data_IF_867692718480
#
_entry.id   IF_867692718480
#
_cell.length_a   1.000
_cell.length_b   1.000
_cell.length_c   1.000
_cell.angle_alpha   90.00
_cell.angle_beta   90.00
_cell.angle_gamma   90.00
#
_symmetry.space_group_name_H-M   'P 1'
#
loop_
_entity.id
_entity.type
_entity.pdbx_description
1 polymer ?
#
# COMPACT_ATOMS: atom_id res chain seq x y z
N UNK A 1 43.99 -39.25 29.61
CA UNK A 1 43.44 -39.45 30.61
C UNK A 1 41.61 -38.34 30.09
N UNK A 2 40.76 -39.51 29.60
CA UNK A 2 39.45 -39.23 29.42
C UNK A 2 38.97 -38.72 28.14
N UNK A 3 38.60 -39.77 27.88
CA UNK A 3 37.32 -39.71 26.62
C UNK A 3 36.07 -39.17 27.09
N UNK A 4 35.34 -38.98 25.71
CA UNK A 4 33.44 -39.04 25.75
C UNK A 4 32.78 -38.13 25.78
N UNK A 5 32.32 -37.41 24.75
CA UNK A 5 31.33 -37.86 23.84
C UNK A 5 30.25 -38.63 24.44
N UNK A 6 28.95 -37.87 24.34
CA UNK A 6 27.53 -38.66 24.69
C UNK A 6 27.00 -37.40 24.03
N UNK A 7 26.52 -37.86 22.92
CA UNK A 7 24.87 -38.30 21.97
C UNK A 7 23.99 -37.77 22.81
N UNK A 8 22.90 -37.28 21.93
CA UNK A 8 22.02 -36.74 21.35
C UNK A 8 20.70 -37.72 21.61
N UNK A 9 19.60 -37.43 23.08
CA UNK A 9 18.69 -38.75 22.21
C UNK A 9 17.13 -37.95 22.11
N UNK A 10 16.81 -38.42 20.72
CA UNK A 10 15.68 -37.87 19.97
C UNK A 10 14.94 -38.47 20.15
N UNK A 11 13.07 -38.14 20.74
CA UNK A 11 12.19 -39.00 20.66
C UNK A 11 11.05 -37.83 20.37
N UNK A 12 10.87 -37.95 19.21
CA UNK A 12 9.69 -37.52 18.31
C UNK A 12 8.44 -38.23 18.54
N UNK A 13 7.33 -38.91 19.20
CA UNK A 13 6.30 -39.13 19.83
C UNK A 13 4.96 -38.30 18.18
N UNK A 14 5.33 -39.43 17.32
CA UNK A 14 3.94 -38.94 16.24
C UNK A 14 2.41 -39.68 16.68
N UNK A 15 1.76 -38.59 16.89
CA UNK A 15 0.10 -38.99 17.34
C UNK A 15 -0.65 -39.21 15.91
N UNK A 16 -1.01 -39.92 15.61
CA UNK A 16 -1.91 -40.33 14.45
C UNK A 16 -3.46 -39.72 14.60
N UNK A 17 -3.99 -39.08 14.12
CA UNK A 17 -5.81 -38.13 14.27
C UNK A 17 -6.18 -38.73 12.90
N UNK A 18 -7.16 -40.13 13.09
CA UNK A 18 -8.08 -40.47 11.96
C UNK A 18 -9.44 -39.35 11.56
N UNK A 19 -9.40 -38.85 10.21
CA UNK A 19 -10.14 -37.90 9.41
C UNK A 19 -11.50 -39.01 9.55
N UNK A 20 -12.48 -38.95 10.21
CA UNK A 20 -13.81 -39.66 9.34
C UNK A 20 -14.36 -38.54 8.37
N UNK A 21 -14.75 -38.92 7.14
CA UNK A 21 -14.97 -38.20 5.98
C UNK A 21 -16.70 -38.95 6.03
N UNK A 22 -17.54 -37.88 6.42
CA UNK A 22 -19.03 -38.26 5.80
C UNK A 22 -19.66 -37.32 4.55
N UNK A 23 -19.73 -38.33 3.60
CA UNK A 23 -20.24 -37.99 2.46
C UNK A 23 -22.16 -37.64 2.06
N UNK A 24 -22.56 -36.80 1.94
CA UNK A 24 -23.61 -36.77 1.56
C UNK A 24 -23.62 -35.86 0.89
N UNK A 25 -24.90 -35.79 -0.47
CA UNK A 25 -24.77 -35.59 -1.69
C UNK A 25 -26.09 -34.60 -1.84
N UNK A 26 -25.99 -33.64 -2.91
CA UNK A 26 -26.71 -32.73 -3.20
C UNK A 26 -28.68 -33.52 -3.57
N UNK A 27 -29.16 -33.05 -4.13
CA UNK A 27 -29.79 -32.80 -5.34
C UNK A 27 -30.22 -31.25 -6.08
N UNK A 28 -30.08 -31.40 -7.47
CA UNK A 28 -30.02 -30.61 -8.05
C UNK A 28 -31.94 -30.43 -8.42
N UNK A 29 -32.32 -29.20 -9.14
CA UNK A 29 -33.31 -28.96 -9.73
C UNK A 29 -33.07 -27.56 -10.94
N UNK A 30 -33.02 -27.80 -11.79
CA UNK A 30 -33.02 -26.57 -13.33
C UNK A 30 -34.54 -26.60 -13.15
N UNK A 31 -34.62 -25.11 -13.33
CA UNK A 31 -35.64 -25.03 -14.45
C UNK A 31 -36.14 -23.73 -14.67
N UNK A 32 -35.74 -23.57 -16.20
CA UNK A 32 -35.97 -22.64 -17.69
C UNK A 32 -36.71 -21.32 -17.35
N UNK A 33 -36.07 -20.19 -17.82
CA UNK A 33 -36.70 -19.56 -18.94
C UNK A 33 -38.29 -19.78 -19.31
N UNK A 34 -39.05 -18.15 -19.67
CA UNK A 34 -38.86 -17.40 -20.73
C UNK A 34 -38.76 -16.27 -21.03
N UNK A 35 -37.58 -15.21 -21.67
CA UNK A 35 -37.57 -14.13 -22.66
C UNK A 35 -38.95 -13.52 -22.93
N UNK A 36 -39.62 -12.37 -22.66
CA UNK A 36 -39.92 -11.69 -23.79
C UNK A 36 -39.68 -10.09 -23.88
N UNK A 37 -39.34 -9.76 -25.19
CA UNK A 37 -38.94 -8.70 -25.48
C UNK A 37 -39.89 -7.91 -26.30
N UNK A 38 -39.89 -6.57 -25.98
CA UNK A 38 -40.56 -5.35 -26.54
C UNK A 38 -40.16 -3.72 -26.52
N UNK A 39 -39.10 -3.44 -27.06
CA UNK A 39 -38.97 -2.27 -27.80
C UNK A 39 -40.26 -2.09 -29.36
N UNK A 40 -40.81 -1.02 -29.52
CA UNK A 40 -40.18 -0.12 -30.84
C UNK A 40 -40.42 1.28 -30.57
N UNK A 41 -39.83 1.82 -31.81
CA UNK A 41 -40.17 3.13 -32.78
C UNK A 41 -39.66 4.31 -31.70
N UNK A 42 -38.38 4.77 -32.82
CA UNK A 42 -38.37 6.06 -33.42
C UNK A 42 -39.12 6.85 -33.74
N UNK A 43 -39.26 8.57 -33.55
CA UNK A 43 -39.76 9.15 -34.53
C UNK A 43 -39.15 10.25 -34.92
N UNK A 44 -38.37 10.15 -36.18
CA UNK A 44 -37.54 11.78 -36.84
C UNK A 44 -38.63 12.40 -37.07
N UNK A 45 -37.83 13.73 -36.69
CA UNK A 45 -38.84 14.42 -37.35
C UNK A 45 -37.86 15.99 -37.58
N UNK A 46 -37.15 16.77 -38.90
CA UNK A 46 -36.98 17.75 -39.59
C UNK A 46 -36.68 18.63 -39.68
N UNK A 47 -34.73 18.58 -40.27
CA UNK A 47 -33.79 19.63 -40.04
C UNK A 47 -34.50 20.59 -41.23
N UNK A 48 -33.98 22.05 -40.30
CA UNK A 48 -33.29 23.18 -41.57
C UNK A 48 -32.29 23.66 -41.78
N UNK A 49 -31.87 24.63 -42.79
CA UNK A 49 -30.90 24.66 -42.95
C UNK A 49 -30.77 25.98 -42.74
N UNK A 50 -29.83 26.39 -41.26
CA UNK A 50 -29.41 27.85 -41.59
C UNK A 50 -27.58 27.27 -41.96
N UNK A 51 -27.37 28.44 -42.97
CA UNK A 51 -25.91 28.77 -43.14
C UNK A 51 -25.47 30.04 -42.53
N UNK A 52 -24.73 29.42 -41.96
CA UNK A 52 -23.77 30.61 -41.25
C UNK A 52 -21.96 30.21 -41.49
N UNK A 53 -21.90 31.26 -41.39
CA UNK A 53 -20.31 31.55 -42.57
C UNK A 53 -18.88 31.07 -41.78
N UNK A 54 -18.05 30.16 -42.00
CA UNK A 54 -16.62 29.80 -41.14
C UNK A 54 -16.11 30.90 -40.59
N UNK A 55 -16.30 31.12 -39.03
CA UNK A 55 -14.94 31.67 -38.62
C UNK A 55 -14.21 30.73 -38.15
N UNK A 56 -13.00 30.68 -38.84
CA UNK A 56 -11.63 30.09 -38.46
C UNK A 56 -11.15 30.31 -37.36
N UNK A 57 -11.73 29.53 -35.91
CA UNK A 57 -10.60 29.65 -34.79
C UNK A 57 -9.99 28.64 -34.30
N UNK A 58 -8.63 29.18 -34.35
CA UNK A 58 -7.21 28.04 -34.56
C UNK A 58 -7.35 27.52 -33.04
N UNK A 59 -7.44 25.95 -33.32
CA UNK A 59 -7.62 25.33 -32.37
C UNK A 59 -6.40 24.95 -31.98
N UNK A 60 -6.16 25.94 -30.44
CA UNK A 60 -5.43 25.08 -29.42
C UNK A 60 -5.71 24.10 -29.12
N UNK A 61 -5.45 22.99 -29.63
CA UNK A 61 -5.59 21.82 -28.60
C UNK A 61 -4.72 21.70 -27.63
N UNK A 62 -4.91 21.68 -25.89
CA UNK A 62 -4.51 21.42 -24.71
C UNK A 62 -4.08 20.07 -25.30
N UNK A 63 -2.51 19.87 -25.20
CA UNK A 63 -1.98 18.62 -25.09
C UNK A 63 -2.93 17.99 -24.07
N UNK A 64 -3.02 16.23 -24.66
CA UNK A 64 -3.78 15.46 -23.77
C UNK A 64 -2.88 15.34 -22.35
N UNK A 65 -3.42 14.84 -21.28
CA UNK A 65 -2.97 14.75 -20.03
C UNK A 65 -1.41 13.67 -20.35
N UNK A 66 -1.22 12.23 -21.32
CA UNK A 66 -0.13 11.98 -21.45
C UNK A 66 0.81 12.49 -22.52
N UNK A 67 0.74 13.62 -23.33
CA UNK A 67 1.35 14.20 -23.72
C UNK A 67 2.16 15.40 -23.04
N UNK A 68 1.14 15.88 -21.87
CA UNK A 68 1.21 16.63 -20.68
C UNK A 68 2.79 16.14 -19.93
N UNK A 69 2.77 14.92 -19.55
CA UNK A 69 3.52 14.25 -18.70
C UNK A 69 4.83 14.17 -19.78
N UNK A 70 4.97 13.29 -20.86
CA UNK A 70 6.36 13.25 -22.01
C UNK A 70 6.88 14.23 -21.67
N UNK A 71 6.18 15.72 -22.35
CA UNK A 71 6.58 16.88 -22.34
C UNK A 71 7.33 17.18 -20.82
N UNK A 72 6.85 16.86 -19.68
CA UNK A 72 7.77 17.22 -18.72
C UNK A 72 9.13 16.63 -18.32
N UNK A 73 9.14 15.62 -19.05
CA UNK A 73 10.59 14.68 -19.17
C UNK A 73 11.24 14.71 -20.12
N UNK A 74 10.83 15.77 -21.58
CA UNK A 74 11.04 15.57 -22.58
C UNK A 74 12.89 16.09 -22.70
N UNK A 75 13.64 16.52 -21.85
CA UNK A 75 14.94 16.79 -21.37
C UNK A 75 15.73 15.61 -20.57
N UNK A 76 14.70 14.70 -19.94
CA UNK A 76 15.89 13.95 -18.94
C UNK A 76 16.58 13.25 -19.40
N UNK A 77 17.58 12.70 -18.72
CA UNK A 77 18.94 12.03 -19.06
C UNK A 77 18.78 11.69 -17.81
N UNK A 78 18.48 9.61 -17.87
CA UNK A 78 18.62 8.51 -17.00
C UNK A 78 19.80 8.00 -16.90
N UNK A 79 20.73 8.29 -17.38
CA UNK A 79 21.80 7.75 -17.31
C UNK A 79 22.49 7.81 -15.60
N UNK A 80 22.29 8.75 -15.25
CA UNK A 80 22.59 8.57 -13.72
C UNK A 80 21.51 8.57 -12.79
N UNK A 81 20.32 8.30 -13.23
CA UNK A 81 19.95 7.61 -12.11
C UNK A 81 19.97 6.01 -12.18
N UNK A 82 20.22 5.39 -13.53
CA UNK A 82 20.65 4.02 -13.47
C UNK A 82 21.84 3.47 -13.17
N UNK A 83 22.92 4.38 -13.32
CA UNK A 83 24.12 4.19 -12.84
C UNK A 83 23.94 4.30 -10.94
N UNK A 84 22.92 5.23 -10.27
CA UNK A 84 22.90 5.32 -8.60
C UNK A 84 21.58 3.77 -8.71
N UNK A 85 20.87 3.77 -9.52
CA UNK A 85 20.17 2.58 -9.21
C UNK A 85 21.09 0.95 -9.51
N UNK A 86 21.69 1.12 -10.43
CA UNK A 86 22.24 -0.09 -10.25
C UNK A 86 23.78 -0.53 -9.21
N UNK A 87 24.32 0.77 -8.20
CA UNK A 87 25.10 0.89 -7.20
C UNK A 87 24.23 0.84 -5.82
N UNK A 88 22.96 0.91 -6.09
CA UNK A 88 21.96 0.94 -4.60
C UNK A 88 21.22 -0.82 -4.72
N UNK A 89 21.88 -1.38 -4.68
CA UNK A 89 21.09 -3.21 -5.11
C UNK A 89 19.93 -2.97 -5.52
N UNK A 90 19.32 -1.96 -6.05
CA UNK A 90 18.21 -1.81 -6.65
C UNK A 90 17.62 -3.47 -7.98
N UNK A 91 16.66 -3.73 -8.12
CA UNK A 91 16.37 -5.27 -8.75
C UNK A 91 15.20 -4.34 -9.73
N UNK A 92 14.32 -3.59 -9.31
CA UNK A 92 13.39 -3.15 -10.54
C UNK A 92 12.95 -1.62 -9.93
N UNK A 93 12.62 -1.12 -11.00
CA UNK A 93 12.22 0.50 -10.69
C UNK A 93 11.64 1.30 -11.76
N UNK A 94 10.41 1.94 -10.93
CA UNK A 94 9.46 2.01 -12.40
C UNK A 94 8.93 3.42 -11.75
N UNK A 95 8.79 4.52 -13.37
CA UNK A 95 8.50 5.76 -12.85
C UNK A 95 7.30 5.78 -13.76
N UNK A 96 5.89 6.32 -13.10
CA UNK A 96 4.79 6.64 -13.94
C UNK A 96 4.25 8.24 -13.77
N UNK A 97 3.67 8.26 -14.38
CA UNK A 97 3.14 10.01 -14.66
C UNK A 97 2.08 10.14 -15.57
N UNK A 98 0.42 10.74 -14.24
CA UNK A 98 -0.55 10.84 -15.50
C UNK A 98 -0.56 9.32 -16.23
N UNK A 99 -0.54 8.89 -15.13
CA UNK A 99 -0.79 7.12 -16.14
C UNK A 99 0.31 6.86 -17.22
N UNK A 100 1.40 7.08 -17.59
CA UNK A 100 2.18 7.16 -18.86
C UNK A 100 3.55 6.65 -18.17
N UNK A 101 3.50 5.31 -18.30
CA UNK A 101 5.73 4.92 -17.89
C UNK A 101 6.42 5.83 -18.64
N UNK A 102 6.92 6.51 -17.42
CA UNK A 102 8.29 7.68 -17.75
C UNK A 102 9.51 7.15 -18.11
N UNK A 103 9.88 5.81 -17.03
CA UNK A 103 10.63 5.40 -17.18
C UNK A 103 10.79 3.88 -16.48
N UNK A 104 11.60 3.20 -16.61
CA UNK A 104 11.89 1.72 -16.26
C UNK A 104 13.15 0.83 -15.96
N UNK A 105 13.14 0.29 -15.07
CA UNK A 105 14.81 0.26 -14.75
C UNK A 105 15.11 -1.52 -14.48
N UNK A 106 15.38 -2.50 -14.69
CA UNK A 106 15.33 -3.81 -14.51
C UNK A 106 17.17 -4.10 -14.36
N UNK A 107 17.41 -4.96 -12.98
CA UNK A 107 18.62 -5.27 -13.19
C UNK A 107 18.64 -6.57 -14.27
N UNK A 108 17.53 -7.51 -13.83
CA UNK A 108 17.48 -8.81 -14.64
C UNK A 108 16.63 -9.09 -15.79
N UNK A 109 15.54 -8.60 -14.98
CA UNK A 109 14.24 -8.60 -15.62
C UNK A 109 12.66 -7.82 -15.15
N UNK A 110 11.91 -7.81 -15.88
CA UNK A 110 10.44 -6.54 -15.56
C UNK A 110 9.57 -7.79 -14.78
N UNK A 111 9.64 -9.29 -14.42
CA UNK A 111 9.01 -9.88 -13.97
C UNK A 111 9.45 -10.09 -12.55
N UNK A 112 10.78 -9.53 -11.99
CA UNK A 112 10.69 -9.50 -10.66
C UNK A 112 10.48 -8.74 -9.77
N UNK A 113 10.08 -9.55 -8.86
CA UNK A 113 8.91 -8.59 -7.31
C UNK A 113 9.22 -10.11 -5.80
N UNK A 114 9.31 -9.29 -5.17
CA UNK A 114 9.49 -9.76 -3.61
C UNK A 114 8.33 -9.68 -2.86
N UNK A 115 8.38 -9.16 -1.72
CA UNK A 115 8.02 -9.13 -0.43
C UNK A 115 8.50 -7.55 -0.12
N UNK A 116 7.80 -7.17 0.15
CA UNK A 116 7.38 -5.37 0.06
C UNK A 116 7.66 -5.08 1.75
N UNK A 117 7.73 -5.85 2.44
CA UNK A 117 7.90 -5.75 3.95
C UNK A 117 7.08 -4.48 4.31
N UNK A 118 6.96 -3.74 5.03
CA UNK A 118 6.58 -2.49 5.44
C UNK A 118 5.46 -1.88 4.96
N UNK A 119 6.10 -1.29 3.65
CA UNK A 119 5.45 -1.04 2.50
C UNK A 119 3.48 -1.00 2.61
N UNK A 120 3.45 -2.87 2.93
CA UNK A 120 2.39 -3.80 3.10
C UNK A 120 0.88 -2.59 3.38
N UNK A 121 2.00 -1.82 4.73
CA UNK A 121 0.89 -1.22 5.54
C UNK A 121 -0.03 -0.02 4.68
N UNK A 122 0.50 0.55 3.66
CA UNK A 122 -0.18 1.59 3.53
C UNK A 122 -1.19 1.16 1.97
N UNK A 123 -0.79 -0.54 1.67
CA UNK A 123 -2.19 -0.80 1.15
C UNK A 123 -3.46 -1.30 1.98
N UNK A 124 -2.53 -2.18 3.04
CA UNK A 124 -3.36 -2.26 3.88
C UNK A 124 -4.55 -1.15 4.62
N UNK A 125 -4.02 -0.20 4.52
CA UNK A 125 -4.73 1.09 4.77
C UNK A 125 -5.96 1.64 3.77
N UNK A 126 -5.99 1.28 2.33
CA UNK A 126 -6.81 1.33 1.10
C UNK A 126 -7.64 -0.05 1.77
N UNK A 127 -7.41 -1.02 1.76
CA UNK A 127 -8.40 -2.58 2.31
C UNK A 127 -9.64 -2.01 3.46
N UNK A 128 -8.83 -1.34 4.51
CA UNK A 128 -9.29 -0.67 6.02
C UNK A 128 -10.36 0.32 5.82
N UNK A 129 -10.14 1.17 4.51
CA UNK A 129 -10.79 2.58 4.47
C UNK A 129 -11.78 2.04 3.54
N UNK A 130 -11.79 1.01 2.61
CA UNK A 130 -12.90 0.44 1.85
C UNK A 130 -14.07 -0.65 2.78
N UNK A 131 -13.52 -1.15 3.67
CA UNK A 131 -14.18 -1.88 4.68
C UNK A 131 -15.02 -0.93 5.79
N UNK A 132 -14.46 0.31 5.72
CA UNK A 132 -14.95 1.24 6.95
C UNK A 132 -16.53 1.87 6.05
N UNK A 133 -16.10 1.95 4.69
CA UNK A 133 -17.15 2.57 3.87
C UNK A 133 -18.36 1.77 3.81
N UNK A 134 -17.70 0.41 3.51
CA UNK A 134 -19.00 -1.16 3.72
C UNK A 134 -19.44 -1.23 4.71
N UNK A 135 -19.03 -0.34 5.76
CA UNK A 135 -19.89 -0.34 6.87
C UNK A 135 -19.60 -1.74 8.29
N UNK A 136 -18.68 -2.33 7.47
CA UNK A 136 -18.07 -3.67 8.68
C UNK A 136 -17.38 -3.37 9.67
N UNK A 137 -16.70 -1.90 10.24
CA UNK A 137 -16.56 -1.29 11.13
C UNK A 137 -16.10 0.10 11.38
N UNK A 138 -16.06 0.79 11.88
CA UNK A 138 -15.45 2.41 12.64
C UNK A 138 -14.20 2.30 12.99
N UNK A 139 -13.74 3.42 12.62
CA UNK A 139 -12.37 4.16 13.41
C UNK A 139 -12.23 3.68 14.69
N UNK A 140 -13.50 3.87 15.32
CA UNK A 140 -13.55 3.88 16.79
C UNK A 140 -13.65 2.45 17.57
N UNK A 141 -13.84 1.73 16.14
CA UNK A 141 -14.24 0.37 16.72
C UNK A 141 -13.05 -0.12 17.64
N UNK A 142 -13.53 -0.72 18.91
CA UNK A 142 -12.06 -1.26 19.65
C UNK A 142 -11.79 -2.57 19.31
N UNK A 143 -10.54 -2.94 19.21
CA UNK A 143 -10.26 -4.08 18.89
C UNK A 143 -10.43 -5.80 19.69
N UNK A 144 -11.03 -5.12 20.80
CA UNK A 144 -11.27 -6.66 21.62
C UNK A 144 -12.97 -6.96 21.43
N UNK A 145 -13.58 -5.57 21.07
CA UNK A 145 -15.25 -6.08 20.62
C UNK A 145 -15.48 -7.07 19.09
N UNK A 146 -14.03 -6.96 18.16
CA UNK A 146 -14.10 -7.78 17.46
C UNK A 146 -13.46 -9.05 17.34
N UNK A 147 -12.00 -9.39 18.27
CA UNK A 147 -11.18 -9.89 18.29
C UNK A 147 -11.11 -10.68 19.69
N UNK A 148 -11.82 -10.23 20.45
CA UNK A 148 -11.56 -10.91 21.83
C UNK A 148 -10.42 -10.22 22.43
N UNK A 149 -10.42 -10.38 23.96
CA UNK A 149 -9.33 -9.99 24.75
C UNK A 149 -8.02 -10.92 24.22
N UNK A 150 -8.28 -11.66 24.08
CA UNK A 150 -7.20 -12.99 23.65
C UNK A 150 -6.48 -12.74 22.44
N UNK A 151 -6.50 -11.44 21.43
CA UNK A 151 -5.58 -11.27 20.29
C UNK A 151 -4.05 -10.20 20.51
N UNK A 152 -4.22 -9.87 21.83
CA UNK A 152 -2.89 -10.10 22.32
C UNK A 152 -2.30 -10.95 23.57
N UNK A 153 -1.07 -11.27 23.37
CA UNK A 153 -0.25 -12.14 24.25
C UNK A 153 -0.74 -11.98 25.91
N UNK A 154 -0.81 -11.36 25.84
CA UNK A 154 -0.64 -10.88 27.50
C UNK A 154 -2.06 -10.61 27.84
N UNK A 155 -3.66 -10.47 27.01
CA UNK A 155 -5.07 -10.06 27.10
C UNK A 155 -5.25 -8.44 27.50
N UNK A 156 -3.81 -7.83 27.20
CA UNK A 156 -4.31 -6.25 27.96
C UNK A 156 -4.55 -5.47 26.84
N UNK A 157 -5.09 -5.03 26.24
CA UNK A 157 -5.63 -4.03 25.22
C UNK A 157 -6.55 -2.81 24.99
N UNK A 158 -7.06 -3.48 26.56
CA UNK A 158 -8.69 -2.32 26.39
C UNK A 158 -8.42 -0.61 25.81
N UNK A 159 -9.43 -0.33 25.38
CA UNK A 159 -9.56 0.81 23.99
C UNK A 159 -8.36 0.69 23.32
N UNK A 160 -7.71 0.23 22.84
CA UNK A 160 -7.48 0.08 21.09
C UNK A 160 -8.22 0.20 19.96
N UNK A 161 -8.12 1.26 19.52
CA UNK A 161 -9.11 1.34 18.59
C UNK A 161 -8.58 1.02 17.08
N UNK A 162 -9.21 1.15 16.04
CA UNK A 162 -9.14 0.97 14.55
C UNK A 162 -7.86 2.25 14.07
N UNK A 163 -8.54 3.10 14.53
CA UNK A 163 -8.07 4.05 14.22
C UNK A 163 -6.22 4.34 15.21
N UNK A 164 -6.08 4.07 16.37
CA UNK A 164 -4.87 3.93 16.73
C UNK A 164 -3.85 2.78 16.24
N UNK A 165 -4.78 1.99 15.60
CA UNK A 165 -3.69 1.12 14.92
C UNK A 165 -3.46 1.56 13.69
N UNK A 166 -4.50 2.27 13.02
CA UNK A 166 -3.52 2.52 11.88
C UNK A 166 -2.75 4.45 11.71
N UNK A 167 -3.07 4.90 12.81
CA UNK A 167 -1.89 6.12 13.13
C UNK A 167 -1.26 6.45 14.57
N UNK A 168 -0.62 4.45 14.68
CA UNK A 168 0.58 3.92 15.39
C UNK A 168 0.61 4.51 16.21
N UNK A 169 -1.02 4.93 17.31
CA UNK A 169 -0.88 5.31 18.55
C UNK A 169 -1.43 4.42 18.99
N UNK A 170 -1.49 3.46 19.12
CA UNK A 170 -2.15 2.08 20.25
C UNK A 170 -1.40 2.03 21.26
N UNK A 171 -0.25 2.83 21.95
CA UNK A 171 0.29 2.59 23.07
C UNK A 171 0.96 0.95 23.11
N UNK A 172 0.95 -0.25 22.00
CA UNK A 172 1.84 -1.30 22.23
C UNK A 172 3.27 -1.11 21.20
N UNK A 173 3.73 -2.18 22.18
CA UNK A 173 4.70 -2.09 21.14
C UNK A 173 5.15 -3.94 20.00
N UNK A 174 5.85 -3.96 19.45
CA UNK A 174 6.15 -5.44 18.40
C UNK A 174 5.54 -6.41 18.92
N UNK A 175 6.00 -6.43 20.27
CA UNK A 175 5.79 -7.46 21.40
C UNK A 175 3.98 -7.98 21.87
N UNK A 176 3.68 -6.79 21.59
CA UNK A 176 2.04 -6.05 21.58
C UNK A 176 2.01 -6.17 23.46
N UNK A 177 2.79 -5.65 24.04
CA UNK A 177 3.26 -5.29 25.35
C UNK A 177 2.24 -3.74 25.50
N UNK A 178 1.92 -3.35 26.61
CA UNK A 178 1.08 -2.17 26.83
C UNK A 178 2.40 -1.15 27.31
N UNK A 179 2.74 -0.35 26.67
CA UNK A 179 3.91 0.53 27.40
C UNK A 179 3.23 1.99 27.05
N UNK A 180 2.20 2.55 26.98
CA UNK A 180 1.36 3.68 26.96
C UNK A 180 -0.09 3.59 27.06
N UNK A 181 -1.27 4.72 27.44
CA UNK A 181 -2.30 4.44 27.08
C UNK A 181 -2.11 4.58 25.99
N UNK A 182 -3.66 4.22 24.93
CA UNK A 182 -3.95 4.42 23.56
C UNK A 182 -4.40 6.19 22.97
N UNK A 183 -3.62 6.27 22.48
CA UNK A 183 -4.13 7.38 21.68
C UNK A 183 -2.90 8.58 22.25
N UNK A 184 -2.31 8.29 23.56
CA UNK A 184 -1.11 8.92 24.31
C UNK A 184 0.16 9.72 23.94
N UNK A 185 1.01 8.39 22.80
CA UNK A 185 2.15 8.43 21.86
C UNK A 185 1.97 7.96 20.48
N UNK A 186 3.25 8.15 20.11
CA UNK A 186 3.58 7.93 18.79
C UNK A 186 4.05 6.61 18.63
N UNK A 187 4.03 5.35 18.28
CA UNK A 187 5.19 4.06 18.08
C UNK A 187 4.89 3.57 17.16
N UNK A 188 5.71 3.64 15.57
CA UNK A 188 5.82 2.35 14.93
C UNK A 188 5.75 1.08 15.83
N UNK A 189 4.63 0.24 15.93
CA UNK A 189 4.74 -0.67 15.91
C UNK A 189 3.57 -1.90 15.32
N UNK A 190 4.43 -3.35 15.46
CA UNK A 190 3.78 -4.14 14.49
C UNK A 190 2.06 -4.61 15.04
N UNK A 191 1.44 -4.33 15.78
CA UNK A 191 0.66 -4.17 16.39
C UNK A 191 -0.71 -3.68 15.32
N UNK A 192 0.05 -2.43 14.65
CA UNK A 192 -1.15 -2.61 13.23
C UNK A 192 -1.43 -3.86 12.53
N UNK A 193 -0.79 -4.92 12.80
CA UNK A 193 -1.15 -6.39 11.85
C UNK A 193 -2.36 -6.87 12.51
N UNK A 194 -2.65 -6.66 13.20
CA UNK A 194 -4.27 -6.98 13.93
C UNK A 194 -5.59 -6.73 13.10
N UNK A 195 -5.41 -5.40 12.47
CA UNK A 195 -5.87 -4.81 11.14
C UNK A 195 -6.21 -6.07 10.28
N UNK A 196 -5.54 -7.05 9.99
CA UNK A 196 -5.56 -7.87 8.84
C UNK A 196 -6.64 -8.94 9.46
N UNK A 197 -6.66 -9.01 10.95
CA UNK A 197 -7.50 -9.76 11.40
C UNK A 197 -9.27 -9.63 11.61
N UNK A 198 -8.99 -8.31 11.99
CA UNK A 198 -10.42 -7.60 11.96
C UNK A 198 -11.23 -7.64 10.40
N UNK A 199 -9.83 -7.31 9.40
CA UNK A 199 -10.69 -7.23 8.23
C UNK A 199 -11.22 -8.81 8.01
N UNK A 200 -10.87 -9.46 7.71
CA UNK A 200 -10.80 -10.99 7.79
C UNK A 200 -12.27 -11.37 8.90
N UNK A 201 -12.16 -10.85 10.22
CA UNK A 201 -13.00 -11.45 11.17
C UNK A 201 -14.64 -10.72 10.49
N UNK A 202 -14.36 -9.58 10.67
CA UNK A 202 -15.78 -8.12 10.13
C UNK A 202 -16.37 -8.93 8.91
N UNK A 203 -15.51 -9.00 7.94
CA UNK A 203 -16.18 -9.83 6.52
C UNK A 203 -16.28 -11.18 6.40
N UNK A 204 -15.57 -11.98 7.21
CA UNK A 204 -15.92 -13.37 6.78
C UNK A 204 -15.30 -13.86 5.94
N UNK A 205 -14.01 -13.24 5.27
CA UNK A 205 -13.85 -13.50 3.95
C UNK A 205 -11.96 -13.79 3.77
N UNK A 206 -11.67 -14.51 2.97
CA UNK A 206 -10.45 -14.59 2.88
C UNK A 206 -9.17 -13.35 2.86
N UNK A 207 -8.40 -13.34 3.21
CA UNK A 207 -7.42 -11.98 2.98
C UNK A 207 -6.84 -11.51 1.24
N UNK A 208 -6.61 -13.06 0.76
CA UNK A 208 -6.19 -12.65 -0.60
C UNK A 208 -7.47 -12.20 -1.24
N UNK A 209 -8.92 -13.07 -1.41
CA UNK A 209 -9.88 -12.52 -2.18
C UNK A 209 -10.30 -10.92 -2.09
N UNK A 210 -10.28 -10.78 -1.07
CA UNK A 210 -10.45 -9.44 -0.18
C UNK A 210 -9.73 -8.68 -1.26
N UNK A 211 -8.15 -8.54 -1.22
CA UNK A 211 -7.62 -8.02 -1.68
C UNK A 211 -7.44 -7.99 -3.34
N UNK A 212 -7.79 -9.13 -3.96
CA UNK A 212 -7.61 -9.16 -4.95
C UNK A 212 -8.70 -8.52 -5.45
N UNK A 213 -10.28 -8.40 -5.48
CA UNK A 213 -11.17 -8.21 -6.15
C UNK A 213 -11.69 -6.42 -5.80
N UNK A 214 -11.11 -5.73 -4.04
CA UNK A 214 -11.62 -4.78 -3.74
C UNK A 214 -10.27 -3.37 -4.50
N UNK A 215 -8.77 -4.47 -4.74
CA UNK A 215 -7.94 -3.50 -5.15
C UNK A 215 -6.88 -4.06 -6.10
N UNK A 216 -6.62 -5.42 -5.85
CA UNK A 216 -5.49 -5.48 -7.23
C UNK A 216 -5.56 -5.55 -8.32
N UNK A 217 -7.28 -6.53 -8.42
CA UNK A 217 -7.50 -6.76 -9.38
C UNK A 217 -8.67 -5.33 -10.54
N UNK A 218 -9.19 -4.38 -9.44
CA UNK A 218 -9.28 -2.91 -10.15
C UNK A 218 -8.15 -2.31 -10.70
N UNK A 219 -6.67 -2.72 -9.89
CA UNK A 219 -5.72 -1.82 -10.37
C UNK A 219 -5.29 -1.97 -11.23
N UNK A 220 -5.10 -3.28 -11.80
CA UNK A 220 -4.44 -4.12 -12.63
C UNK A 220 -3.43 -4.91 -12.05
N UNK A 221 -3.10 -4.65 -10.80
CA UNK A 221 -1.77 -5.42 -9.97
C UNK A 221 -1.58 -6.97 -10.24
N UNK A 222 -1.90 -7.46 -10.99
CA UNK A 222 -2.19 -8.94 -11.43
C UNK A 222 -1.09 -9.58 -10.36
N UNK A 223 -0.39 -9.52 -10.51
CA UNK A 223 1.14 -10.53 -9.32
C UNK A 223 0.83 -9.88 -8.20
N UNK A 224 0.41 -9.13 -7.59
CA UNK A 224 0.31 -8.60 -6.10
C UNK A 224 -0.50 -9.96 -5.41
N UNK A 225 -0.15 -10.42 -4.34
CA UNK A 225 -1.08 -10.62 -2.87
C UNK A 225 -0.34 -11.11 -1.83
N UNK A 226 -1.44 -11.28 -1.29
CA UNK A 226 -0.90 -11.66 0.51
C UNK A 226 -0.78 -12.90 0.76
N UNK A 227 0.07 -12.89 1.60
CA UNK A 227 0.68 -14.45 1.78
C UNK A 227 1.34 -15.00 3.07
N UNK A 228 1.14 -16.26 3.60
CA UNK A 228 1.48 -16.20 4.94
C UNK A 228 3.06 -16.59 5.33
N UNK A 229 4.22 -15.34 6.03
CA UNK A 229 5.45 -15.35 6.38
C UNK A 229 5.57 -16.88 7.27
N UNK A 230 6.31 -17.70 6.88
CA UNK A 230 6.79 -18.73 7.52
C UNK A 230 7.17 -18.51 9.02
N UNK A 231 8.32 -17.09 8.82
CA UNK A 231 9.45 -16.63 10.04
C UNK A 231 9.34 -15.14 9.59
N UNK A 232 8.98 -14.24 10.16
CA UNK A 232 9.29 -13.13 10.41
C UNK A 232 8.90 -12.13 12.05
N UNK A 233 9.61 -11.27 12.25
CA UNK A 233 9.51 -10.42 13.42
C UNK A 233 8.51 -9.53 13.03
N UNK A 234 8.05 -9.30 11.82
CA UNK A 234 6.92 -8.34 11.84
C UNK A 234 5.39 -8.55 11.23
N UNK A 235 5.31 -10.15 11.70
CA UNK A 235 4.21 -10.79 11.73
C UNK A 235 3.93 -11.90 10.51
N UNK A 236 2.85 -12.50 10.33
CA UNK A 236 2.57 -13.70 9.81
C UNK A 236 1.91 -13.13 8.37
N UNK A 237 1.82 -12.09 8.55
CA UNK A 237 1.18 -11.28 6.63
C UNK A 237 2.25 -10.99 5.76
N UNK A 238 2.29 -11.29 5.00
CA UNK A 238 3.29 -10.82 3.57
C UNK A 238 2.62 -10.36 2.56
N UNK A 239 3.13 -9.27 1.95
CA UNK A 239 2.62 -8.73 0.39
C UNK A 239 3.72 -9.01 -0.54
N UNK A 240 3.70 -10.10 -1.73
CA UNK A 240 4.52 -9.81 -3.21
C UNK A 240 4.09 -9.16 -3.55
N UNK A 241 4.61 -7.74 -4.37
CA UNK A 241 4.59 -6.97 -5.42
C UNK A 241 5.83 -6.76 -6.16
N UNK A 242 5.47 -6.70 -7.61
CA UNK A 242 6.02 -6.06 -8.83
C UNK A 242 6.30 -4.41 -8.67
N UNK A 243 6.89 -3.91 -9.19
CA UNK A 243 6.98 -2.65 -9.04
C UNK A 243 5.85 -2.18 -10.17
N UNK A 244 5.51 -2.71 -11.18
CA UNK A 244 4.41 -2.69 -12.42
C UNK A 244 3.03 -2.52 -11.11
N UNK A 245 3.05 -3.32 -10.31
CA UNK A 245 2.13 -3.76 -9.23
C UNK A 245 1.75 -2.48 -8.40
N UNK A 246 2.78 -2.23 -7.76
CA UNK A 246 3.07 -0.86 -6.37
C UNK A 246 2.47 0.04 -7.95
N UNK A 247 3.26 0.38 -8.49
CA UNK A 247 2.46 1.53 -9.63
C UNK A 247 1.43 1.52 -9.89
N UNK A 248 0.76 0.54 -10.65
CA UNK A 248 -0.27 0.56 -10.92
C UNK A 248 -1.55 0.36 -9.73
N UNK A 249 -1.38 -0.03 -8.73
CA UNK A 249 -2.22 0.56 -7.20
C UNK A 249 -1.83 2.39 -6.62
N UNK A 250 -0.50 3.02 -7.06
CA UNK A 250 -0.25 4.23 -6.52
C UNK A 250 -0.91 4.95 -7.57
N UNK A 251 -1.09 4.54 -9.15
CA UNK A 251 -2.15 5.37 -9.83
C UNK A 251 -3.20 5.09 -9.55
N UNK A 252 -3.91 4.93 -9.08
CA UNK A 252 -4.95 4.08 -8.50
C UNK A 252 -5.27 5.18 -7.01
N UNK A 253 -4.58 5.65 -6.14
CA UNK A 253 -4.78 6.40 -5.38
C UNK A 253 -4.63 7.98 -5.79
N UNK A 254 -3.69 8.05 -6.94
CA UNK A 254 -3.35 9.61 -7.47
C UNK A 254 -4.97 9.96 -8.49
N UNK A 255 -5.56 8.99 -8.74
CA UNK A 255 -6.30 9.49 -9.53
C UNK A 255 -7.98 8.96 -8.82
N UNK A 256 -7.50 8.69 -7.44
CA UNK A 256 -9.09 8.15 -6.80
C UNK A 256 -9.74 7.66 -7.38
N UNK A 257 -9.65 6.66 -8.55
CA UNK A 257 -10.31 5.56 -8.88
C UNK A 257 -10.50 4.24 -8.66
N UNK A 258 -10.01 3.45 -7.27
CA UNK A 258 -10.25 2.88 -6.17
C UNK A 258 -11.67 2.64 -6.00
N UNK A 259 -12.50 1.30 -6.45
CA UNK A 259 -13.68 1.03 -6.35
C UNK A 259 -14.34 1.13 -4.90
N UNK A 260 -15.26 2.17 -4.78
CA UNK A 260 -15.69 2.52 -3.27
C UNK A 260 -14.82 2.59 -2.26
N UNK A 261 -13.71 2.94 -2.85
CA UNK A 261 -13.22 3.75 -1.32
C UNK A 261 -13.53 4.92 -1.95
N UNK A 262 -13.91 6.18 -0.55
CA UNK A 262 -14.24 7.31 -0.80
C UNK A 262 -13.15 8.33 -0.60
N UNK A 263 -13.05 9.58 -1.26
CA UNK A 263 -12.21 10.36 -1.57
C UNK A 263 -11.73 10.72 -0.39
N UNK A 264 -12.71 11.19 0.56
CA UNK A 264 -12.55 11.24 2.16
C UNK A 264 -11.73 10.65 2.94
N UNK A 265 -11.69 8.98 2.86
CA UNK A 265 -10.86 8.04 3.24
C UNK A 265 -9.30 8.36 2.54
N UNK A 266 -8.66 9.02 1.08
CA UNK A 266 -7.87 9.46 0.99
C UNK A 266 -7.14 10.71 1.50
N UNK A 267 -8.13 11.52 1.33
CA UNK A 267 -7.74 12.65 2.25
C UNK A 267 -7.32 12.52 3.55
N UNK A 268 -8.02 11.74 4.31
CA UNK A 268 -7.47 11.76 5.43
C UNK A 268 -6.48 11.13 6.15
N UNK A 269 -6.50 9.46 5.51
CA UNK A 269 -5.26 8.13 5.49
C UNK A 269 -3.84 9.36 4.86
N UNK A 270 -4.20 9.90 3.81
CA UNK A 270 -2.99 10.99 3.33
C UNK A 270 -2.41 12.64 3.73
N UNK A 271 -3.13 12.56 5.23
CA UNK A 271 -2.79 13.90 5.92
C UNK A 271 -2.45 13.22 7.43
N UNK A 272 -1.95 14.57 8.44
CA UNK A 272 -1.16 13.79 9.11
C UNK A 272 -2.46 13.82 10.61
N UNK A 273 -2.38 12.33 10.61
CA UNK A 273 -3.19 11.72 11.73
C UNK A 273 -3.34 11.88 13.25
N UNK A 274 -2.34 12.53 14.08
CA UNK A 274 -2.47 12.73 15.11
C UNK A 274 -1.18 13.77 15.22
N UNK A 275 -0.74 14.21 16.93
CA UNK A 275 0.24 15.38 16.82
C UNK A 275 1.81 14.96 17.61
N UNK A 276 1.78 13.49 17.81
CA UNK A 276 2.75 13.21 18.00
C UNK A 276 4.05 13.27 16.75
N UNK A 277 3.82 12.65 15.54
CA UNK A 277 4.32 12.92 14.26
C UNK A 277 3.60 13.01 13.23
N UNK A 278 3.90 14.23 13.09
CA UNK A 278 3.57 15.41 11.89
C UNK A 278 3.78 14.46 10.50
N UNK A 279 4.46 13.72 10.07
CA UNK A 279 4.82 13.11 8.75
C UNK A 279 4.35 11.86 8.84
N UNK A 280 3.33 11.38 9.99
CA UNK A 280 2.59 10.33 9.59
C UNK A 280 0.94 10.05 9.34
N UNK A 281 0.40 9.60 8.51
CA UNK A 281 -0.82 9.65 8.00
C UNK A 281 -1.56 8.17 8.74
N UNK A 282 -2.62 7.12 8.12
CA UNK A 282 -3.30 6.15 8.15
C UNK A 282 -2.37 5.32 7.43
N UNK A 283 -1.52 4.81 8.08
CA UNK A 283 -0.51 3.84 7.62
C UNK A 283 0.88 4.73 6.36
N UNK A 284 0.58 5.83 5.92
CA UNK A 284 1.54 6.39 5.26
C UNK A 284 2.22 7.08 6.20
N UNK A 285 3.57 7.41 5.17
CA UNK A 285 4.09 8.68 5.56
C UNK A 285 4.36 10.09 5.04
N UNK A 286 4.32 11.02 5.43
CA UNK A 286 3.93 12.01 4.56
C UNK A 286 5.45 13.13 4.60
N UNK A 287 5.78 13.47 3.51
CA UNK A 287 6.49 14.55 3.31
C UNK A 287 5.86 15.80 3.58
N UNK A 288 6.85 17.11 3.59
CA UNK A 288 6.62 18.50 3.60
C UNK A 288 6.37 18.67 5.16
N UNK A 289 5.83 18.15 6.09
CA UNK A 289 5.97 18.64 7.43
C UNK A 289 6.90 19.31 7.87
N UNK A 290 6.65 19.99 9.53
CA UNK A 290 7.97 20.63 9.93
C UNK A 290 8.73 19.84 10.76
N UNK A 291 8.19 18.75 11.25
CA UNK A 291 8.82 17.87 11.89
C UNK A 291 8.31 16.40 11.49
N UNK A 292 9.37 15.13 11.81
CA UNK A 292 9.08 14.20 12.11
C UNK A 292 9.98 13.14 12.83
N UNK A 293 9.07 12.33 13.28
CA UNK A 293 9.84 11.21 14.31
C UNK A 293 10.08 9.33 13.25
N UNK A 294 11.55 9.06 13.49
CA UNK A 294 11.83 8.14 13.01
C UNK A 294 11.41 6.86 14.04
N UNK A 295 11.23 5.52 13.44
CA UNK A 295 10.87 4.16 14.75
C UNK A 295 12.41 3.85 15.22
N UNK A 296 12.93 3.76 16.36
CA UNK A 296 13.92 3.56 17.09
C UNK A 296 14.27 3.57 18.56
N UNK A 297 14.99 3.56 19.05
CA UNK A 297 14.90 3.01 21.06
C UNK A 297 14.87 4.34 21.27
N UNK A 298 14.92 6.01 20.82
CA UNK A 298 14.07 6.63 21.29
C UNK A 298 13.83 7.44 20.36
N UNK A 299 12.28 8.05 20.34
CA UNK A 299 11.81 8.99 19.66
C UNK A 299 12.08 10.33 19.70
N UNK A 300 12.74 10.76 19.25
CA UNK A 300 13.48 12.24 18.99
C UNK A 300 12.80 12.86 17.47
N UNK A 301 12.29 13.79 17.69
CA UNK A 301 11.80 14.73 16.57
C UNK A 301 12.92 15.66 16.18
N UNK A 302 12.84 15.68 14.63
CA UNK A 302 13.66 15.66 13.94
C UNK A 302 12.75 16.70 12.68
N UNK A 303 13.42 18.28 12.76
CA UNK A 303 13.15 19.24 12.08
C UNK A 303 13.33 18.82 10.56
N UNK A 304 12.31 19.82 9.77
CA UNK A 304 12.07 19.83 8.32
C UNK A 304 11.29 18.69 7.86
N UNK A 305 11.44 18.26 6.64
CA UNK A 305 10.77 17.48 5.79
C UNK A 305 10.85 15.71 6.03
N UNK A 306 10.63 15.01 5.44
CA UNK A 306 10.82 13.76 5.77
C UNK A 306 11.51 13.05 4.79
N UNK A 307 11.79 14.11 3.29
CA UNK A 307 12.70 13.73 2.21
C UNK A 307 12.54 15.35 1.56
N UNK A 308 13.95 16.36 2.09
CA UNK A 308 13.72 17.25 1.86
C UNK A 308 13.60 17.67 0.12
N UNK A 309 14.43 16.80 -0.19
CA UNK A 309 14.64 17.04 -2.08
C UNK A 309 14.06 17.03 -2.45
N UNK A 310 12.22 16.25 -2.36
CA UNK A 310 11.25 15.86 -2.76
C UNK A 310 9.93 16.88 -2.54
N UNK A 311 8.87 16.92 -3.10
CA UNK A 311 8.09 17.50 -3.50
C UNK A 311 7.17 17.29 -2.03
N UNK A 312 6.47 18.85 -1.30
CA UNK A 312 5.91 18.92 0.00
C UNK A 312 4.65 17.76 -0.03
N UNK A 313 4.15 17.37 -1.40
CA UNK A 313 2.90 16.83 -1.30
C UNK A 313 3.61 15.20 -1.20
N UNK A 314 4.28 14.31 -1.51
CA UNK A 314 5.06 13.27 -1.52
C UNK A 314 4.51 12.68 -0.16
N UNK A 315 3.67 11.53 -0.67
CA UNK A 315 3.31 10.26 0.42
C UNK A 315 3.98 8.97 -0.09
N UNK A 316 4.57 8.14 1.12
CA UNK A 316 4.85 7.15 0.65
C UNK A 316 5.06 5.97 1.81
N UNK A 317 4.84 4.64 0.92
CA UNK A 317 4.71 3.64 1.19
C UNK A 317 6.39 2.90 1.55
N UNK A 318 6.67 2.70 3.01
CA UNK A 318 8.08 2.87 3.19
C UNK A 318 8.27 1.22 3.89
N UNK A 319 9.36 0.32 3.31
CA UNK A 319 9.15 -1.04 3.55
C UNK A 319 10.81 -1.49 3.67
N UNK A 320 11.53 -2.04 4.35
CA UNK A 320 12.77 -2.76 4.89
C UNK A 320 13.34 -3.23 3.90
N UNK A 321 14.35 -2.71 3.66
CA UNK A 321 15.31 -2.94 2.76
C UNK A 321 15.20 -1.90 1.29
N UNK A 322 14.83 -0.70 1.60
CA UNK A 322 14.25 0.22 0.29
C UNK A 322 13.47 -0.62 -0.86
N UNK A 323 12.21 -1.11 -0.38
CA UNK A 323 11.07 -1.66 -0.78
C UNK A 323 10.24 -0.12 -1.10
N UNK A 324 9.98 0.50 -1.74
CA UNK A 324 9.39 2.13 -2.17
C UNK A 324 8.53 2.26 -2.81
N UNK A 325 7.38 2.65 -2.76
CA UNK A 325 6.18 3.21 -2.94
C UNK A 325 6.00 5.05 -3.03
N UNK A 326 6.69 5.60 -3.78
CA UNK A 326 6.38 6.86 -3.89
C UNK A 326 5.23 7.97 -4.43
N UNK A 327 4.59 8.28 -3.85
CA UNK A 327 3.11 9.38 -4.98
C UNK A 327 3.44 10.78 -4.53
N UNK A 328 2.79 11.76 -5.75
CA UNK A 328 3.53 12.67 -5.72
C UNK A 328 1.54 13.46 -6.23
N UNK A 329 0.34 13.79 -5.89
CA UNK A 329 -0.57 13.71 -5.88
C UNK A 329 -0.91 14.77 -6.80
N UNK A 330 -0.06 16.04 -6.35
CA UNK A 330 -0.49 17.33 -7.11
C UNK A 330 0.05 16.75 -8.84
N UNK A 331 0.85 15.83 -9.09
CA UNK A 331 1.80 15.79 -10.17
C UNK A 331 1.40 14.53 -10.90
N UNK A 332 0.67 13.76 -9.86
CA UNK A 332 0.20 12.39 -10.52
C UNK A 332 0.83 11.22 -10.84
N UNK A 333 2.01 11.63 -10.53
CA UNK A 333 3.45 10.72 -10.35
C UNK A 333 3.84 9.53 -9.52
N UNK A 334 3.74 8.39 -9.49
CA UNK A 334 4.02 7.52 -8.69
C UNK A 334 5.61 6.94 -9.22
N UNK A 335 6.20 6.82 -7.98
CA UNK A 335 7.78 5.68 -8.32
C UNK A 335 7.63 5.02 -7.33
N UNK A 336 7.98 3.40 -7.84
CA UNK A 336 8.25 2.29 -7.42
C UNK A 336 9.72 1.68 -7.00
N UNK A 337 10.43 1.68 -6.32
CA UNK A 337 11.99 0.67 -5.81
C UNK A 337 11.45 -0.75 -5.25
N UNK A 338 12.04 -1.47 -5.88
CA UNK A 338 12.39 -3.43 -5.32
C UNK A 338 13.69 -3.42 -5.65
N UNK A 339 14.49 -3.63 -4.11
CA UNK A 339 16.06 -4.41 -4.03
C UNK A 339 16.26 -4.77 -3.18
N UNK A 340 17.13 -5.24 -2.81
CA UNK A 340 18.07 -5.51 -1.76
C UNK A 340 18.28 -4.07 -0.55
N UNK A 341 19.18 -4.01 0.16
CA UNK A 341 19.40 -3.16 1.02
C UNK A 341 20.03 -1.71 0.47
N UNK A 342 19.76 -1.16 0.19
CA UNK A 342 20.24 0.22 -0.44
C UNK A 342 21.34 1.02 0.11
N UNK A 343 21.63 1.17 1.79
CA UNK A 343 22.51 1.44 2.07
C UNK A 343 22.93 0.63 3.42
N UNK A 344 24.17 0.80 3.41
CA UNK A 344 24.72 0.12 4.62
C UNK A 344 24.09 0.22 6.44
N UNK A 345 23.61 1.42 6.21
CA UNK A 345 22.95 1.96 7.29
C UNK A 345 22.01 2.35 7.55
N UNK A 346 20.95 1.17 7.24
CA UNK A 346 19.27 2.01 7.09
C UNK A 346 18.63 2.17 9.22
N UNK A 347 18.10 3.35 8.75
CA UNK A 347 16.88 3.50 10.30
C UNK A 347 15.50 2.83 9.47
N UNK A 348 14.99 2.25 10.35
CA UNK A 348 13.73 2.17 9.84
C UNK A 348 12.74 2.91 9.23
N UNK A 349 11.63 2.35 8.45
CA UNK A 349 10.90 3.26 7.17
C UNK A 349 12.18 4.44 6.78
N UNK A 350 13.31 4.75 6.66
CA UNK A 350 14.16 6.40 6.23
C UNK A 350 15.53 5.40 5.73
N UNK A 351 16.13 5.88 4.68
CA UNK A 351 17.31 6.30 4.74
C UNK A 351 17.92 6.91 3.99
N UNK A 352 19.15 6.94 3.60
CA UNK A 352 19.83 8.43 2.31
C UNK A 352 19.22 7.93 1.02
N UNK A 353 19.07 7.11 0.59
CA UNK A 353 18.42 6.49 -0.77
C UNK A 353 17.42 7.81 -0.75
N UNK A 354 16.27 7.82 0.01
CA UNK A 354 14.79 8.91 -0.52
C UNK A 354 15.72 9.90 -0.90
N UNK A 355 16.51 10.51 -0.38
CA UNK A 355 16.89 11.77 -0.27
C UNK A 355 17.60 12.31 -1.54
N UNK A 356 18.73 11.10 -2.28
CA UNK A 356 19.63 10.55 -3.29
C UNK A 356 18.87 10.39 -4.19
N UNK A 357 17.67 9.83 -4.41
CA UNK A 357 16.79 9.51 -5.23
C UNK A 357 15.67 10.61 -6.06
N UNK A 358 15.58 11.30 -4.71
CA UNK A 358 14.87 12.46 -5.16
C UNK A 358 15.74 13.70 -5.91
N UNK A 359 16.40 14.06 -5.32
CA UNK A 359 17.81 14.85 -6.16
C UNK A 359 18.00 14.29 -7.34
N UNK A 360 18.02 13.01 -8.01
CA UNK A 360 18.32 12.61 -9.14
C UNK A 360 16.84 13.40 -10.29
N UNK A 361 15.86 12.58 -9.74
CA UNK A 361 14.22 12.96 -10.19
C UNK A 361 13.90 14.32 -10.55
N UNK A 362 14.32 14.92 -9.45
CA UNK A 362 14.17 16.98 -9.59
C UNK A 362 14.81 17.37 -10.25
N UNK A 363 15.86 16.83 -10.64
CA UNK A 363 17.06 17.36 -11.54
C UNK A 363 16.34 16.76 -13.37
N UNK A 364 16.11 15.78 -13.59
CA UNK A 364 15.37 15.14 -14.51
C UNK A 364 14.21 15.84 -15.08
N UNK A 365 13.20 15.83 -14.11
CA UNK A 365 11.69 16.62 -13.87
C UNK A 365 11.84 17.90 -12.95
N UNK A 366 11.85 19.25 -13.17
CA UNK A 366 12.07 20.20 -12.67
C UNK A 366 10.46 19.89 -11.58
N UNK A 367 9.82 20.09 -10.66
CA UNK A 367 9.31 19.83 -9.48
C UNK A 367 8.68 20.98 -9.14
#
# INVERSE_FOLDING_TARGET
>A
MVTRRDFIVDTVATLASMAVVASCRRPDSSSSLPSSSSSPSSLSSSSLPTTSPATTVPSSSSPTTSESARVAWSGADFAALDDFLAATDTEAFRIVEQGEVIHEWYRTDSAYGRDIASAQKSVLSLLVGRAIADGFFGLDTEIDEVLGTGWTPHGESAGVTVRQLLSMTSGLDDQFAVIARPGTTWRYSGAFAALFDVLTTTTGRDLGRIADEWLFAPAGATTARFYERRTDRYGPVGLFARASDLTAIGQTVLDRTQPGLPDSWLDASLSTSQPYNEAYGYLWWLNGQESYLLPGPALVARPGPLVPSAPSSLVAALGKDDQKLYLVPDLALAVARLGGKAVAETQLARSSFDDDLWQLISRMRPL
#
